data_IF_383271579997
#
_entry.id   IF_383271579997
#
_cell.length_a   1.000
_cell.length_b   1.000
_cell.length_c   1.000
_cell.angle_alpha   90.00
_cell.angle_beta   90.00
_cell.angle_gamma   90.00
#
_symmetry.space_group_name_H-M   'P 1'
#
loop_
_entity.id
_entity.type
_entity.pdbx_description
1 polymer ?
#
# COMPACT_ATOMS: atom_id res chain seq x y z
N UNK A 1 -32.77 4.86 25.49
CA UNK A 1 -32.12 6.04 24.82
C UNK A 1 -32.27 7.18 25.12
N UNK A 2 -31.49 8.12 26.26
CA UNK A 2 -31.26 9.56 26.13
C UNK A 2 -31.61 10.57 24.64
N UNK A 3 -32.73 10.92 23.70
CA UNK A 3 -32.75 11.34 22.89
C UNK A 3 -32.04 12.98 23.27
N UNK A 4 -31.10 13.51 22.85
CA UNK A 4 -30.10 14.44 23.34
C UNK A 4 -30.95 15.66 21.89
N UNK A 5 -32.11 16.01 22.32
CA UNK A 5 -32.57 17.41 21.93
C UNK A 5 -31.06 18.20 21.70
N UNK A 6 -30.40 18.68 20.60
CA UNK A 6 -29.15 19.44 20.06
C UNK A 6 -30.09 20.70 20.20
N UNK A 7 -30.14 21.91 21.27
CA UNK A 7 -30.42 22.95 21.48
C UNK A 7 -29.78 24.13 20.47
N UNK A 8 -29.13 23.71 19.81
CA UNK A 8 -28.51 24.49 18.86
C UNK A 8 -27.74 23.71 17.35
N UNK A 9 -28.58 24.48 16.43
CA UNK A 9 -28.23 23.88 14.92
C UNK A 9 -26.87 23.90 14.46
N UNK A 10 -25.80 23.26 14.09
CA UNK A 10 -24.41 23.38 13.97
C UNK A 10 -24.58 22.63 12.68
N UNK A 11 -23.72 23.48 11.41
CA UNK A 11 -23.06 22.46 10.18
C UNK A 11 -21.63 22.69 10.26
N UNK A 12 -20.87 21.82 9.57
CA UNK A 12 -19.69 21.59 9.20
C UNK A 12 -19.57 22.31 7.75
N UNK A 13 -18.69 22.98 8.03
CA UNK A 13 -18.53 24.30 6.68
C UNK A 13 -17.23 23.71 5.38
N UNK A 14 -16.92 22.60 5.87
CA UNK A 14 -15.46 22.83 5.43
C UNK A 14 -15.55 21.88 4.14
N UNK A 15 -15.34 21.89 2.75
CA UNK A 15 -15.19 21.46 1.78
C UNK A 15 -14.92 20.23 1.36
N UNK A 16 -15.41 19.49 1.02
CA UNK A 16 -14.82 17.78 0.11
C UNK A 16 -14.13 17.87 -1.07
N UNK A 17 -13.01 17.85 -1.00
CA UNK A 17 -11.98 17.62 -1.91
C UNK A 17 -12.31 16.16 -2.92
N UNK A 18 -11.58 16.47 -4.50
CA UNK A 18 -11.37 15.51 -5.12
C UNK A 18 -12.08 13.80 -5.24
N UNK A 19 -11.31 13.02 -4.88
CA UNK A 19 -9.99 12.64 -4.59
C UNK A 19 -9.00 12.70 -3.28
N UNK A 20 -10.24 13.70 -2.34
CA UNK A 20 -10.11 13.25 -1.03
C UNK A 20 -10.41 12.25 0.04
N UNK A 21 -9.44 12.00 1.00
CA UNK A 21 -10.28 10.58 1.61
C UNK A 21 -11.20 11.32 2.66
N UNK A 22 -12.17 10.00 2.72
CA UNK A 22 -13.12 11.02 3.76
C UNK A 22 -12.50 10.88 5.42
N UNK A 23 -11.68 10.17 5.74
CA UNK A 23 -11.18 10.24 6.68
C UNK A 23 -10.08 11.57 7.17
N UNK A 24 -9.13 12.20 6.02
CA UNK A 24 -8.60 13.77 5.58
C UNK A 24 -9.85 14.51 5.82
N UNK A 25 -10.80 14.25 5.15
CA UNK A 25 -11.33 15.37 5.02
C UNK A 25 -12.45 15.52 6.38
N UNK A 26 -12.83 14.28 7.29
CA UNK A 26 -13.13 14.54 8.69
C UNK A 26 -12.17 15.09 9.60
N UNK A 27 -10.72 15.16 9.51
CA UNK A 27 -9.74 15.63 10.40
C UNK A 27 -9.79 17.38 10.02
N UNK A 28 -9.49 18.00 8.42
CA UNK A 28 -10.24 19.33 7.94
C UNK A 28 -11.04 19.19 8.71
N UNK A 29 -12.20 19.15 8.75
CA UNK A 29 -13.52 19.43 9.48
C UNK A 29 -13.85 19.68 10.86
N UNK A 30 -12.97 18.79 11.45
CA UNK A 30 -12.59 18.80 12.92
C UNK A 30 -11.50 19.98 13.53
N UNK A 31 -10.52 20.13 12.55
CA UNK A 31 -9.66 21.42 12.40
C UNK A 31 -10.12 22.91 12.78
N UNK A 32 -11.23 22.86 11.45
CA UNK A 32 -12.03 23.97 11.02
C UNK A 32 -13.35 24.19 11.86
N UNK A 33 -13.29 23.32 12.66
CA UNK A 33 -14.86 23.69 13.88
C UNK A 33 -14.11 23.94 15.02
N UNK A 34 -12.57 24.25 14.98
CA UNK A 34 -11.54 24.41 16.39
C UNK A 34 -11.76 23.46 17.55
N UNK A 35 -11.99 22.20 16.78
CA UNK A 35 -11.61 21.09 17.61
C UNK A 35 -11.18 19.81 16.68
N UNK A 36 -10.62 18.99 18.01
CA UNK A 36 -9.49 17.84 17.63
C UNK A 36 -10.61 16.86 16.49
N UNK A 37 -10.01 15.69 15.77
CA UNK A 37 -10.83 14.80 15.29
C UNK A 37 -11.29 13.58 16.13
N UNK A 38 -10.89 13.20 17.71
CA UNK A 38 -11.88 12.93 18.63
C UNK A 38 -12.93 13.38 18.31
N UNK A 39 -12.40 14.90 19.67
CA UNK A 39 -13.88 15.19 19.58
C UNK A 39 -15.10 15.44 18.57
N UNK A 40 -14.95 15.91 17.18
CA UNK A 40 -15.89 16.48 16.64
C UNK A 40 -16.38 14.68 16.16
N UNK A 41 -15.60 13.68 16.03
CA UNK A 41 -16.36 12.41 15.56
C UNK A 41 -16.90 11.71 16.78
N UNK A 42 -16.55 12.50 18.07
CA UNK A 42 -17.36 11.60 19.46
C UNK A 42 -19.15 12.17 19.22
N UNK A 43 -18.80 13.77 19.16
CA UNK A 43 -19.91 14.37 18.72
C UNK A 43 -21.12 13.45 17.74
N UNK A 44 -20.23 13.61 16.68
CA UNK A 44 -20.85 13.20 15.32
C UNK A 44 -21.44 11.60 15.61
N UNK A 45 -20.98 10.57 16.00
CA UNK A 45 -21.29 9.51 16.12
C UNK A 45 -21.01 8.76 18.13
N UNK A 46 -21.90 8.97 18.80
CA UNK A 46 -21.28 8.96 20.40
C UNK A 46 -21.23 7.44 20.49
N UNK A 47 -20.21 7.15 21.24
CA UNK A 47 -20.09 6.05 21.68
C UNK A 47 -19.47 4.83 20.21
N UNK A 48 -19.34 5.55 19.48
CA UNK A 48 -18.61 4.49 18.12
C UNK A 48 -17.60 5.15 18.22
N UNK A 49 -16.13 3.96 17.83
CA UNK A 49 -14.61 4.58 17.86
C UNK A 49 -14.17 4.06 16.39
N UNK A 50 -14.99 5.54 15.80
CA UNK A 50 -14.97 5.20 13.95
C UNK A 50 -13.35 5.19 13.97
N UNK A 51 -12.20 5.74 14.62
CA UNK A 51 -11.29 6.04 14.56
C UNK A 51 -9.87 4.47 14.92
N UNK A 52 -10.95 3.57 15.10
CA UNK A 52 -9.99 2.19 14.91
C UNK A 52 -10.38 1.36 14.07
N UNK A 53 -11.44 1.94 13.08
CA UNK A 53 -11.48 1.43 11.83
C UNK A 53 -11.31 2.09 10.73
N UNK A 54 -11.22 1.60 9.31
CA UNK A 54 -10.49 2.31 8.18
C UNK A 54 -11.81 2.68 7.72
N UNK A 55 -12.31 3.82 7.76
CA UNK A 55 -13.60 4.52 7.24
C UNK A 55 -13.48 4.98 5.65
N UNK A 56 -12.29 5.04 5.45
CA UNK A 56 -11.56 5.02 3.71
C UNK A 56 -12.15 3.89 2.98
N UNK A 57 -12.83 2.67 3.62
CA UNK A 57 -12.72 1.69 2.82
C UNK A 57 -14.30 1.86 2.38
N UNK A 58 -15.37 2.81 2.66
CA UNK A 58 -16.23 2.78 2.98
C UNK A 58 -16.98 2.81 4.08
N UNK A 59 -18.04 4.00 4.71
CA UNK A 59 -18.74 4.25 5.34
C UNK A 59 -20.02 3.16 5.87
N UNK A 60 -20.85 3.07 6.69
CA UNK A 60 -22.16 2.27 6.75
C UNK A 60 -22.93 3.75 6.67
N UNK A 61 -24.09 2.94 5.58
CA UNK A 61 -25.35 3.71 5.44
C UNK A 61 -26.14 4.76 6.88
N UNK A 62 -26.03 4.28 8.17
CA UNK A 62 -26.58 5.38 9.28
C UNK A 62 -25.52 5.79 9.80
N UNK A 63 -24.24 6.12 9.55
CA UNK A 63 -23.29 6.81 10.00
C UNK A 63 -23.00 7.82 8.43
N UNK A 64 -22.82 7.68 7.60
CA UNK A 64 -22.49 8.81 6.44
C UNK A 64 -24.01 9.30 6.26
N UNK A 65 -25.29 8.94 6.39
CA UNK A 65 -26.43 10.23 7.01
C UNK A 65 -26.51 11.17 7.37
N UNK A 66 -25.48 11.01 8.98
CA UNK A 66 -25.50 11.54 10.21
C UNK A 66 -24.60 12.84 9.10
N UNK A 67 -23.38 12.60 8.40
CA UNK A 67 -22.45 13.59 7.77
C UNK A 67 -23.29 14.29 6.91
N UNK A 68 -24.14 13.92 6.02
CA UNK A 68 -24.97 14.66 4.79
C UNK A 68 -25.34 15.45 5.72
N UNK A 69 -26.15 15.25 6.43
CA UNK A 69 -27.10 15.83 7.13
C UNK A 69 -26.29 17.03 7.84
N UNK A 70 -25.06 16.84 8.63
CA UNK A 70 -24.39 17.98 8.83
C UNK A 70 -23.50 18.50 8.43
N UNK A 71 -23.03 18.01 7.11
CA UNK A 71 -21.82 18.98 5.94
C UNK A 71 -22.75 19.03 5.03
N UNK A 72 -23.88 19.09 4.65
CA UNK A 72 -24.52 19.48 3.37
C UNK A 72 -23.98 19.08 2.15
N UNK A 73 -23.52 17.46 2.17
CA UNK A 73 -22.70 17.16 1.25
C UNK A 73 -23.82 15.36 0.97
N UNK A 74 -23.80 15.12 -0.63
CA UNK A 74 -24.73 14.30 -1.01
C UNK A 74 -24.21 12.59 -0.44
N UNK A 75 -24.75 11.94 -0.44
CA UNK A 75 -24.19 10.47 0.00
C UNK A 75 -23.32 10.02 -1.46
N UNK A 76 -23.82 9.94 -2.48
CA UNK A 76 -22.99 10.21 -3.55
C UNK A 76 -20.77 10.76 -3.53
N UNK A 77 -20.89 12.44 -3.21
CA UNK A 77 -19.73 12.99 -2.55
C UNK A 77 -19.31 11.90 -1.51
N UNK A 78 -19.85 11.94 -0.19
CA UNK A 78 -19.23 10.79 0.67
C UNK A 78 -18.83 9.48 0.12
N UNK A 79 -19.38 9.17 -0.99
CA UNK A 79 -18.98 7.62 -1.54
C UNK A 79 -17.65 7.82 -2.34
N UNK A 80 -17.59 8.94 -3.06
CA UNK A 80 -16.42 9.18 -3.71
C UNK A 80 -14.98 9.52 -3.05
N UNK A 81 -15.40 9.71 -2.10
CA UNK A 81 -13.89 9.94 -0.27
C UNK A 81 -13.81 8.59 -0.01
N UNK A 82 -14.70 7.65 -0.32
CA UNK A 82 -14.17 6.54 -0.15
C UNK A 82 -14.05 5.41 -1.60
N UNK A 83 -13.50 4.30 -0.90
CA UNK A 83 -12.76 2.93 -1.81
C UNK A 83 -14.21 2.01 -2.18
N UNK A 84 -15.53 2.26 -1.40
CA UNK A 84 -17.26 1.77 -1.64
C UNK A 84 -17.25 1.87 -3.47
N UNK A 85 -17.07 3.05 -4.20
CA UNK A 85 -16.94 2.64 -5.33
C UNK A 85 -16.19 1.78 -6.56
N UNK A 86 -15.08 2.42 -5.68
CA UNK A 86 -14.07 1.20 -6.36
C UNK A 86 -14.55 -0.38 -6.05
N UNK A 87 -15.01 -0.59 -4.85
CA UNK A 87 -15.46 -2.35 -4.67
C UNK A 87 -16.28 -2.15 -5.55
N UNK A 88 -17.38 -1.35 -5.61
CA UNK A 88 -18.50 -1.73 -6.55
C UNK A 88 -18.18 -1.99 -7.98
N UNK A 89 -17.62 -1.27 -8.59
CA UNK A 89 -16.72 -1.35 -9.98
C UNK A 89 -16.01 -2.65 -10.00
N UNK A 90 -15.53 -3.17 -9.27
CA UNK A 90 -14.36 -4.66 -8.90
C UNK A 90 -14.67 -5.47 -8.17
N UNK A 91 -15.89 -5.80 -7.87
CA UNK A 91 -16.59 -6.71 -7.05
C UNK A 91 -16.39 -8.05 -7.31
N UNK A 92 -15.60 -8.88 -8.57
CA UNK A 92 -15.09 -10.24 -8.61
C UNK A 92 -13.91 -10.01 -8.08
N UNK A 93 -13.19 -9.18 -7.78
CA UNK A 93 -11.67 -9.14 -7.84
C UNK A 93 -11.37 -8.51 -5.96
N UNK A 94 -10.67 -9.37 -5.24
CA UNK A 94 -10.34 -8.99 -3.67
C UNK A 94 -9.68 -7.57 -3.76
N UNK A 95 -10.22 -6.80 -3.91
CA UNK A 95 -9.22 -5.48 -3.39
C UNK A 95 -8.59 -5.21 -2.08
N UNK A 96 -9.52 -5.95 -1.44
CA UNK A 96 -8.79 -5.50 0.17
C UNK A 96 -7.49 -5.35 0.55
N UNK A 97 -6.86 -5.92 -0.05
CA UNK A 97 -5.53 -6.26 0.26
C UNK A 97 -4.50 -5.48 -0.73
N UNK A 98 -5.30 -4.94 -1.76
CA UNK A 98 -4.65 -4.02 -2.29
C UNK A 98 -4.97 -2.26 -2.17
N UNK A 99 -5.36 -2.02 -0.62
CA UNK A 99 -5.78 -1.30 0.59
C UNK A 99 -4.19 -1.12 1.57
N UNK A 100 -3.79 -0.03 1.93
CA UNK A 100 -2.46 0.17 2.43
C UNK A 100 -3.31 0.17 3.74
N UNK A 101 -2.97 -0.80 4.88
CA UNK A 101 -3.82 -0.70 6.12
C UNK A 101 -2.58 0.08 7.20
N UNK A 102 -3.55 0.72 8.01
CA UNK A 102 -3.64 1.60 8.97
C UNK A 102 -2.78 0.79 10.16
N UNK A 103 -2.97 -0.73 10.04
CA UNK A 103 -1.75 -0.99 11.47
C UNK A 103 -2.38 -1.04 12.90
N UNK A 104 -4.01 -0.47 12.92
CA UNK A 104 -4.30 0.08 14.10
C UNK A 104 -3.89 -0.48 15.26
N UNK A 105 -3.72 0.10 16.57
CA UNK A 105 -4.10 -0.30 18.20
C UNK A 105 -4.21 0.69 18.93
N UNK A 106 -5.74 0.65 19.20
CA UNK A 106 -6.97 1.71 19.79
C UNK A 106 -6.55 2.73 18.47
N UNK A 107 -5.96 4.69 18.52
CA UNK A 107 -5.92 5.56 17.99
C UNK A 107 -5.09 5.43 17.35
N UNK A 108 -3.78 4.90 17.76
CA UNK A 108 -2.68 4.68 16.98
C UNK A 108 -2.55 3.96 15.76
N UNK A 109 -1.74 4.49 14.45
CA UNK A 109 -1.30 3.95 12.81
C UNK A 109 0.23 3.49 12.85
N UNK A 110 0.10 2.48 12.19
CA UNK A 110 1.29 1.94 11.88
C UNK A 110 2.00 2.55 10.59
N UNK A 111 1.62 3.23 9.66
CA UNK A 111 1.10 3.35 8.94
C UNK A 111 -0.42 3.48 7.78
N UNK A 112 -0.40 3.27 6.82
CA UNK A 112 -1.46 3.30 6.06
C UNK A 112 -1.50 4.64 5.12
N UNK A 113 -1.15 5.87 5.91
CA UNK A 113 -1.02 6.97 5.15
C UNK A 113 0.35 7.58 4.53
N UNK A 114 0.05 8.27 3.44
CA UNK A 114 0.73 8.43 2.55
C UNK A 114 0.86 10.32 2.28
N UNK A 115 1.46 10.54 1.14
CA UNK A 115 1.49 12.08 1.26
C UNK A 115 3.01 12.53 -0.07
N UNK A 116 2.39 13.55 -0.65
CA UNK A 116 3.66 14.46 -1.86
C UNK A 116 3.41 15.72 -0.91
N UNK A 117 5.29 16.03 -0.60
CA UNK A 117 5.53 17.33 0.17
C UNK A 117 4.80 17.92 -0.75
N UNK A 118 5.29 18.26 -1.89
CA UNK A 118 4.84 19.57 -3.04
C UNK A 118 3.52 19.49 -3.06
N UNK A 119 2.66 18.52 -3.44
CA UNK A 119 1.14 18.44 -3.12
C UNK A 119 0.62 19.14 -2.04
N UNK A 120 0.75 19.02 -0.85
CA UNK A 120 0.71 19.79 0.72
C UNK A 120 1.39 20.79 0.91
N UNK A 121 1.90 21.48 -0.51
CA UNK A 121 2.70 23.04 -0.34
C UNK A 121 1.68 23.53 -1.35
N UNK A 122 1.41 23.30 -2.83
CA UNK A 122 0.94 23.62 -3.05
C UNK A 122 -0.34 23.76 -3.50
N UNK A 123 -1.54 22.52 -2.32
CA UNK A 123 -2.74 22.55 -2.40
C UNK A 123 -3.16 24.24 -1.58
N UNK A 124 -3.96 24.95 -1.95
CA UNK A 124 -4.59 26.05 -0.98
C UNK A 124 -5.01 25.88 0.45
N UNK A 125 -5.80 24.71 0.32
CA UNK A 125 -6.02 23.99 1.29
C UNK A 125 -5.29 22.59 1.64
N UNK A 126 -4.17 22.39 2.31
CA UNK A 126 -3.77 21.17 2.02
C UNK A 126 -4.45 19.84 2.74
N UNK A 127 -4.82 18.47 1.73
CA UNK A 127 -5.48 17.40 1.90
C UNK A 127 -4.49 15.89 1.63
N UNK A 128 -5.61 15.02 2.51
CA UNK A 128 -4.81 13.76 1.92
C UNK A 128 -5.47 13.07 0.98
N UNK A 129 -5.35 12.74 -0.29
CA UNK A 129 -5.19 12.13 -1.30
C UNK A 129 -5.98 10.66 -0.95
N UNK A 130 -7.03 10.31 -1.63
CA UNK A 130 -7.70 8.77 -1.69
C UNK A 130 -6.78 7.48 -2.17
N UNK A 131 -6.28 7.83 -3.23
CA UNK A 131 -5.67 7.40 -4.05
C UNK A 131 -4.38 7.27 -3.23
N UNK A 132 -3.64 8.01 -2.86
CA UNK A 132 -2.34 7.31 -1.56
C UNK A 132 -2.63 6.38 -0.68
N UNK A 133 -4.40 5.93 -0.45
CA UNK A 133 -4.26 4.86 0.44
C UNK A 133 -3.98 3.26 -0.43
N UNK A 134 -3.66 3.28 -1.46
CA UNK A 134 -3.53 2.37 -2.41
C UNK A 134 -1.99 2.15 -2.67
N UNK A 135 -2.64 0.79 -2.48
CA UNK A 135 -0.61 -0.45 -2.19
C UNK A 135 0.13 -0.16 -3.79
N UNK A 136 -0.23 0.08 -4.89
CA UNK A 136 0.62 0.28 -6.07
C UNK A 136 0.79 1.68 -6.23
N UNK A 137 0.09 2.38 -5.28
CA UNK A 137 0.72 4.24 -5.14
C UNK A 137 1.77 3.99 -4.52
N UNK A 138 2.96 4.31 -4.79
CA UNK A 138 4.42 4.85 -4.68
C UNK A 138 4.97 6.01 -4.82
N UNK A 139 4.29 6.89 -5.81
CA UNK A 139 5.07 8.18 -6.22
C UNK A 139 3.92 9.09 -6.15
N UNK A 140 4.11 10.71 -6.22
CA UNK A 140 3.35 11.39 -6.85
C UNK A 140 3.54 11.72 -8.46
N UNK A 141 2.45 11.31 -9.48
CA UNK A 141 2.67 11.36 -10.66
C UNK A 141 2.73 12.88 -11.17
N UNK A 142 2.02 14.08 -10.75
CA UNK A 142 2.37 15.56 -10.92
C UNK A 142 3.94 15.68 -10.58
N UNK A 143 4.49 15.48 -9.37
CA UNK A 143 5.70 15.82 -9.09
C UNK A 143 6.73 14.87 -9.31
N UNK A 144 6.79 13.68 -10.00
CA UNK A 144 7.87 12.76 -9.95
C UNK A 144 8.64 12.68 -8.98
N UNK A 145 7.91 12.53 -7.65
CA UNK A 145 9.05 12.00 -6.69
C UNK A 145 8.01 10.56 -5.78
N UNK A 146 8.45 10.14 -4.45
CA UNK A 146 8.30 9.05 -4.05
C UNK A 146 7.46 9.53 -3.04
N UNK A 147 6.33 8.92 -2.94
CA UNK A 147 5.28 9.08 -1.70
C UNK A 147 6.23 9.19 -0.21
N UNK A 148 6.04 9.63 1.01
CA UNK A 148 6.33 9.90 2.01
C UNK A 148 4.95 9.33 3.45
N UNK A 149 5.88 8.02 3.60
CA UNK A 149 4.64 7.52 4.96
C UNK A 149 5.61 7.86 5.98
N UNK A 150 6.21 8.65 6.70
CA UNK A 150 6.59 8.85 7.54
C UNK A 150 7.22 10.63 8.26
N UNK A 151 7.18 11.15 9.15
CA UNK A 151 7.95 12.58 9.38
C UNK A 151 9.25 12.62 8.61
N UNK A 152 9.48 13.41 7.82
CA UNK A 152 11.20 13.75 7.27
C UNK A 152 11.77 13.79 8.59
N UNK A 153 11.60 14.11 9.29
CA UNK A 153 11.62 15.53 11.13
C UNK A 153 12.20 14.18 12.18
N UNK A 154 10.81 13.13 12.50
CA UNK A 154 10.99 12.50 13.47
C UNK A 154 11.01 10.80 13.45
N UNK A 155 10.83 10.81 11.90
CA UNK A 155 10.43 9.45 11.95
C UNK A 155 9.22 8.47 12.21
N UNK A 156 8.30 8.83 12.79
CA UNK A 156 6.75 8.38 13.09
C UNK A 156 6.14 8.38 12.23
N UNK A 157 5.60 7.21 11.86
CA UNK A 157 4.16 7.54 10.62
C UNK A 157 3.36 8.39 10.74
N UNK A 158 2.53 8.73 9.64
CA UNK A 158 1.99 10.14 9.57
C UNK A 158 0.52 9.28 9.94
N UNK A 159 0.14 10.40 10.50
CA UNK A 159 -0.88 10.07 12.17
C UNK A 159 -1.85 10.91 11.88
N UNK A 160 -2.64 12.19 10.69
CA UNK A 160 -3.08 13.33 11.25
C UNK A 160 -3.96 13.63 12.11
N UNK A 161 -5.08 12.27 12.33
CA UNK A 161 -5.80 11.79 13.14
C UNK A 161 -5.67 11.72 15.03
N UNK A 162 -4.26 11.94 14.68
CA UNK A 162 -3.89 12.66 15.84
C UNK A 162 -3.41 13.95 16.15
N UNK A 163 -3.94 15.12 15.31
CA UNK A 163 -3.86 16.11 15.76
C UNK A 163 -4.83 16.75 16.40
N UNK A 164 -4.23 17.77 17.11
CA UNK A 164 -4.82 18.68 18.17
C UNK A 164 -5.52 19.85 17.59
N UNK A 165 -7.01 20.73 17.78
CA UNK A 165 -7.58 21.97 17.73
C UNK A 165 -6.24 23.00 17.48
N UNK A 166 -5.28 23.42 18.26
CA UNK A 166 -3.99 24.09 18.22
C UNK A 166 -3.46 24.06 16.40
N UNK A 167 -3.20 22.96 16.11
CA UNK A 167 -2.15 22.66 15.23
C UNK A 167 -3.10 22.90 13.82
N UNK A 168 -4.55 23.23 14.11
CA UNK A 168 -4.98 24.01 12.77
C UNK A 168 -5.35 23.91 11.13
N UNK A 169 -4.41 22.91 10.69
CA UNK A 169 -3.69 22.28 9.70
C UNK A 169 -2.99 20.95 9.61
N UNK A 170 -3.83 20.50 8.54
CA UNK A 170 -3.30 19.07 8.48
C UNK A 170 -2.04 18.57 8.09
N UNK A 171 -1.55 19.28 7.09
CA UNK A 171 0.16 19.51 6.71
C UNK A 171 1.05 19.38 7.80
N UNK A 172 1.01 19.54 9.14
CA UNK A 172 1.79 19.14 10.16
C UNK A 172 2.04 17.17 10.92
N UNK A 173 3.55 17.43 11.31
CA UNK A 173 3.47 16.00 12.29
C UNK A 173 2.46 16.24 13.72
N UNK A 174 1.50 15.22 13.88
CA UNK A 174 0.59 15.14 14.99
C UNK A 174 2.11 14.96 16.03
N UNK A 175 3.12 14.73 15.76
CA UNK A 175 4.35 14.39 16.90
C UNK A 175 4.98 15.91 16.98
N UNK A 176 5.89 16.09 16.24
CA UNK A 176 6.92 16.84 16.48
C UNK A 176 6.27 18.25 15.62
N UNK A 177 5.02 18.23 15.70
CA UNK A 177 4.55 19.55 15.24
C UNK A 177 4.98 20.46 13.87
N UNK A 178 6.38 20.10 13.45
CA UNK A 178 6.72 20.68 11.87
C UNK A 178 5.82 20.28 10.88
N UNK A 179 6.15 20.92 9.91
CA UNK A 179 5.45 21.23 8.51
C UNK A 179 6.15 19.87 7.96
N UNK A 180 5.28 19.03 6.58
CA UNK A 180 5.62 17.95 6.15
C UNK A 180 5.84 18.46 4.62
N UNK A 181 5.35 19.58 4.22
CA UNK A 181 5.83 20.11 2.89
C UNK A 181 7.04 20.89 3.40
N UNK A 182 7.47 21.24 1.88
CA UNK A 182 9.22 21.65 1.96
C UNK A 182 10.14 21.18 2.41
N UNK A 183 10.76 19.83 2.43
CA UNK A 183 11.39 18.80 2.68
C UNK A 183 11.74 18.14 1.48
N UNK A 184 12.82 17.24 1.62
CA UNK A 184 13.87 16.94 0.51
C UNK A 184 13.38 15.39 0.07
N UNK A 185 12.39 15.55 -1.30
CA UNK A 185 12.43 13.91 -1.32
C UNK A 185 12.99 13.48 -2.21
N UNK A 186 13.20 11.92 -2.69
CA UNK A 186 13.92 11.32 -3.92
C UNK A 186 12.65 11.38 -4.66
N UNK A 187 12.97 11.12 -6.06
CA UNK A 187 12.80 10.88 -7.25
C UNK A 187 12.36 9.13 -7.13
N UNK A 188 11.34 9.28 -7.58
CA UNK A 188 10.87 7.56 -7.74
C UNK A 188 11.48 7.36 -8.80
N UNK A 189 11.24 5.93 -8.82
CA UNK A 189 11.70 4.65 -9.55
C UNK A 189 10.82 4.49 -11.44
N UNK A 190 11.52 4.75 -12.07
CA UNK A 190 10.36 5.39 -13.13
C UNK A 190 9.49 3.84 -13.94
N UNK A 191 10.54 2.52 -13.46
CA UNK A 191 9.96 1.48 -13.81
C UNK A 191 8.57 1.03 -12.35
N UNK A 192 8.62 1.71 -11.24
CA UNK A 192 7.77 1.90 -10.25
C UNK A 192 6.32 2.76 -10.52
N UNK A 193 6.66 4.00 -11.51
CA UNK A 193 6.19 5.09 -11.65
C UNK A 193 5.04 4.39 -12.61
N UNK A 194 5.71 4.00 -13.83
CA UNK A 194 5.00 3.23 -14.89
C UNK A 194 4.09 1.84 -14.50
N UNK A 195 4.18 1.27 -13.70
CA UNK A 195 3.38 0.24 -12.90
C UNK A 195 2.86 0.52 -12.28
N UNK A 196 2.43 1.65 -11.53
CA UNK A 196 1.74 2.65 -11.12
C UNK A 196 0.83 2.97 -11.84
N UNK A 197 0.67 3.66 -13.27
CA UNK A 197 -0.10 4.03 -14.17
C UNK A 197 -0.43 2.97 -14.70
N UNK A 198 -0.12 1.86 -15.70
CA UNK A 198 -0.26 0.75 -15.99
C UNK A 198 -1.20 0.36 -14.83
N UNK A 199 -1.29 -0.10 -13.51
CA UNK A 199 -2.23 -0.15 -12.64
C UNK A 199 -3.31 0.24 -12.50
N UNK A 200 -3.17 1.68 -12.33
CA UNK A 200 -4.65 2.58 -12.67
C UNK A 200 -5.10 2.54 -13.92
N UNK A 201 -5.27 2.89 -15.30
CA UNK A 201 -5.10 2.31 -16.46
C UNK A 201 -6.28 0.96 -16.21
N UNK A 202 -5.62 -0.12 -16.27
CA UNK A 202 -6.22 -1.74 -15.54
C UNK A 202 -7.37 -1.93 -14.88
N UNK A 203 -7.42 -1.22 -14.10
CA UNK A 203 -8.31 -0.79 -12.70
C UNK A 203 -9.64 -0.09 -13.37
N UNK A 204 -9.08 1.13 -13.99
CA UNK A 204 -10.48 2.00 -14.68
C UNK A 204 -11.12 1.08 -15.47
N UNK A 205 -10.40 0.19 -16.93
CA UNK A 205 -10.77 -0.22 -18.06
C UNK A 205 -11.26 -1.94 -18.01
N UNK A 206 -11.12 -2.26 -16.53
CA UNK A 206 -11.70 -3.61 -16.20
C UNK A 206 -11.01 -5.08 -16.52
N UNK A 207 -9.57 -4.45 -17.81
CA UNK A 207 -9.24 -5.62 -18.36
C UNK A 207 -7.25 -5.23 -18.34
N UNK A 208 -6.77 -6.04 -18.49
CA UNK A 208 -5.05 -5.79 -18.59
C UNK A 208 -4.82 -6.14 -20.00
N UNK A 209 -3.55 -5.74 -20.59
CA UNK A 209 -2.72 -6.25 -21.51
C UNK A 209 -1.14 -6.49 -20.34
N UNK A 210 -1.29 -8.00 -21.57
CA UNK A 210 0.35 -8.56 -21.17
C UNK A 210 0.61 -9.24 -21.91
N UNK A 211 1.91 -9.42 -22.45
CA UNK A 211 2.43 -9.87 -23.82
C UNK A 211 1.22 -9.90 -24.84
N UNK A 212 0.67 -8.84 -25.17
CA UNK A 212 0.40 -8.48 -26.60
C UNK A 212 -1.39 -8.96 -26.67
N UNK A 213 -1.73 -9.75 -25.76
CA UNK A 213 -2.94 -10.15 -25.18
C UNK A 213 -3.93 -9.45 -24.15
N UNK A 214 -4.91 -9.13 -24.40
CA UNK A 214 -6.55 -8.88 -23.50
C UNK A 214 -6.40 -9.99 -22.46
N UNK A 215 -6.62 -9.72 -21.16
CA UNK A 215 -6.19 -11.12 -20.15
C UNK A 215 -7.43 -9.62 -19.40
N UNK A 216 -8.57 -10.78 -18.45
CA UNK A 216 -9.20 -9.97 -17.05
C UNK A 216 -8.02 -9.73 -16.16
N UNK A 217 -9.03 -8.36 -15.01
CA UNK A 217 -7.64 -8.24 -14.21
C UNK A 217 -7.71 -8.98 -13.16
N UNK A 218 -8.21 -9.76 -12.89
CA UNK A 218 -8.24 -10.85 -12.25
C UNK A 218 -7.04 -11.72 -12.20
N UNK A 219 -6.84 -12.07 -13.63
CA UNK A 219 -5.72 -13.01 -13.77
C UNK A 219 -4.30 -11.81 -13.93
N UNK A 220 -4.52 -10.81 -14.12
CA UNK A 220 -3.49 -9.91 -14.45
C UNK A 220 -2.58 -9.90 -12.98
N UNK A 221 -3.50 -9.80 -12.03
CA UNK A 221 -3.42 -8.92 -10.23
C UNK A 221 -2.74 -10.56 -9.93
N UNK A 222 -3.39 -12.06 -10.56
CA UNK A 222 -2.69 -12.86 -10.26
C UNK A 222 -0.96 -13.38 -10.44
N UNK A 223 -0.75 -12.64 -12.15
CA UNK A 223 0.43 -12.52 -12.45
C UNK A 223 1.15 -11.56 -11.56
N UNK A 224 1.08 -10.55 -11.03
CA UNK A 224 1.28 -9.63 -10.46
C UNK A 224 1.87 -10.06 -8.99
N UNK A 225 0.68 -10.78 -8.31
CA UNK A 225 0.95 -11.20 -7.10
C UNK A 225 1.97 -12.60 -6.97
N UNK A 226 2.15 -13.13 -7.85
CA UNK A 226 3.32 -13.96 -8.38
C UNK A 226 4.80 -13.80 -8.61
N UNK A 227 4.67 -12.78 -9.47
CA UNK A 227 6.08 -11.91 -9.57
C UNK A 227 6.56 -10.85 -8.38
N UNK A 228 5.33 -10.60 -7.23
CA UNK A 228 5.65 -10.83 -5.81
C UNK A 228 5.87 -11.57 -5.00
N UNK A 229 5.80 -12.58 -5.07
CA UNK A 229 6.27 -13.99 -4.17
C UNK A 229 7.66 -13.97 -4.48
N UNK A 230 8.05 -14.50 -6.15
CA UNK A 230 9.53 -14.42 -7.01
C UNK A 230 10.20 -13.65 -6.47
N UNK A 231 9.58 -12.14 -6.61
CA UNK A 231 10.67 -10.87 -5.92
C UNK A 231 11.17 -10.76 -4.36
N UNK A 232 10.02 -11.21 -3.82
CA UNK A 232 10.18 -11.01 -2.43
C UNK A 232 10.96 -12.40 -1.80
N UNK A 233 11.17 -13.31 -2.68
CA UNK A 233 12.01 -14.67 -2.49
C UNK A 233 13.53 -13.96 -2.60
N UNK A 234 14.03 -13.48 -3.73
CA UNK A 234 14.67 -12.92 -3.97
C UNK A 234 15.17 -12.05 -3.52
N UNK A 235 15.01 -11.12 -2.73
CA UNK A 235 15.31 -9.87 -1.85
C UNK A 235 15.42 -10.41 -0.53
N UNK A 236 14.68 -11.49 0.03
CA UNK A 236 15.34 -12.30 0.73
C UNK A 236 16.64 -13.15 1.21
N UNK A 237 17.10 -13.73 -0.10
CA UNK A 237 18.21 -14.91 -0.78
C UNK A 237 19.28 -14.20 -0.52
N UNK A 238 20.81 -14.68 -0.66
CA UNK A 238 22.11 -13.97 -0.93
C UNK A 238 22.07 -13.51 -2.18
N UNK A 239 22.71 -12.80 -2.64
CA UNK A 239 23.08 -12.20 -3.77
C UNK A 239 23.67 -12.84 -4.94
N UNK A 240 24.17 -13.97 -4.22
CA UNK A 240 25.04 -14.75 -5.29
C UNK A 240 23.69 -16.31 -5.36
N UNK A 241 22.65 -15.72 -4.91
CA UNK A 241 21.36 -16.88 -5.67
C UNK A 241 20.93 -16.84 -7.03
N UNK A 242 20.30 -18.13 -7.57
CA UNK A 242 19.73 -18.00 -8.82
C UNK A 242 18.99 -17.42 -9.12
N UNK A 243 18.09 -16.82 -8.38
CA UNK A 243 17.45 -15.59 -7.87
C UNK A 243 17.84 -14.39 -8.61
N UNK A 244 18.60 -13.91 -8.49
CA UNK A 244 19.81 -12.73 -8.32
C UNK A 244 20.33 -13.00 -9.74
N UNK A 245 21.16 -13.88 -9.81
CA UNK A 245 21.57 -14.43 -11.50
C UNK A 245 20.54 -14.21 -12.21
N UNK A 246 18.90 -14.58 -11.75
CA UNK A 246 18.01 -14.74 -13.14
C UNK A 246 17.73 -12.99 -13.27
N UNK A 247 17.87 -12.29 -12.42
CA UNK A 247 17.16 -11.06 -12.40
C UNK A 247 18.39 -9.89 -13.28
N UNK A 248 19.80 -10.45 -12.76
CA UNK A 248 20.70 -9.98 -13.45
C UNK A 248 20.90 -10.06 -14.85
N UNK A 249 20.73 -11.35 -15.49
CA UNK A 249 20.87 -11.97 -16.62
C UNK A 249 19.65 -11.57 -17.52
N UNK A 250 18.81 -11.30 -16.91
CA UNK A 250 17.62 -10.49 -17.75
C UNK A 250 17.90 -8.89 -17.73
N UNK A 251 18.37 -8.20 -17.26
CA UNK A 251 18.50 -6.47 -16.95
C UNK A 251 18.08 -5.89 -16.19
N UNK A 252 17.29 -6.80 -15.13
CA UNK A 252 16.23 -6.49 -14.14
C UNK A 252 16.93 -5.44 -12.92
N UNK A 253 16.78 -4.16 -13.47
CA UNK A 253 17.42 -3.69 -12.17
C UNK A 253 16.32 -3.16 -11.18
N UNK A 254 17.44 -3.84 -9.88
CA UNK A 254 16.52 -3.81 -8.41
C UNK A 254 16.77 -2.27 -7.93
N UNK A 255 16.25 -1.88 -7.55
CA UNK A 255 16.53 -0.35 -6.79
C UNK A 255 16.85 -0.41 -5.62
N UNK A 256 17.38 0.12 -4.42
CA UNK A 256 17.68 0.62 -3.20
C UNK A 256 17.99 -1.32 -2.66
N UNK A 257 19.10 -1.85 -3.35
CA UNK A 257 20.19 -2.93 -3.28
C UNK A 257 20.00 -3.32 -1.53
N UNK A 258 21.15 -2.71 -0.99
CA UNK A 258 21.00 -2.94 0.49
C UNK A 258 20.09 -3.13 1.55
N UNK A 259 19.08 -2.44 1.06
CA UNK A 259 17.61 -2.05 2.00
C UNK A 259 16.74 -3.90 2.71
N UNK A 260 16.86 -3.61 3.58
CA UNK A 260 16.57 -5.11 4.06
C UNK A 260 14.97 -5.32 4.22
N UNK A 261 14.57 -6.47 3.55
CA UNK A 261 13.08 -6.88 3.36
C UNK A 261 12.58 -7.21 4.75
N UNK A 262 11.57 -6.28 5.39
CA UNK A 262 10.58 -6.11 6.21
C UNK A 262 10.34 -7.69 6.18
N UNK A 263 9.83 -7.98 5.31
CA UNK A 263 8.95 -9.39 5.05
C UNK A 263 7.39 -9.76 5.38
N UNK A 264 7.08 -8.57 5.73
CA UNK A 264 5.29 -7.75 5.81
C UNK A 264 4.65 -8.07 4.60
N UNK A 265 3.31 -8.34 4.87
CA UNK A 265 2.51 -8.34 3.55
C UNK A 265 2.43 -6.90 2.67
N UNK A 266 2.35 -7.15 1.21
CA UNK A 266 2.20 -5.78 0.59
C UNK A 266 1.77 -4.57 1.27
N UNK A 267 0.64 -4.40 1.65
CA UNK A 267 -0.69 -3.47 1.89
C UNK A 267 0.52 -3.05 3.27
N UNK A 268 1.22 -3.52 4.20
CA UNK A 268 2.17 -3.05 5.73
C UNK A 268 3.59 -2.53 5.13
N UNK A 269 4.06 -2.98 3.76
CA UNK A 269 5.09 -2.27 3.68
C UNK A 269 5.38 -0.61 3.48
N UNK A 270 6.63 -0.28 3.56
CA UNK A 270 7.00 1.03 3.38
C UNK A 270 6.78 1.48 1.99
N UNK A 271 6.81 2.27 1.45
CA UNK A 271 6.85 3.33 0.26
C UNK A 271 8.08 2.85 -0.03
N UNK A 272 9.31 2.92 0.20
CA UNK A 272 10.33 2.28 -0.43
C UNK A 272 10.33 0.40 -0.38
N UNK A 273 9.75 0.06 0.42
CA UNK A 273 9.96 -1.43 -0.32
C UNK A 273 9.22 -1.65 -1.39
N UNK A 274 7.72 -1.06 -1.20
CA UNK A 274 7.01 -1.23 -2.35
C UNK A 274 7.38 -1.23 -3.56
N UNK A 275 8.01 0.66 -4.05
CA UNK A 275 8.94 0.49 -5.10
C UNK A 275 9.44 -0.08 -5.43
N UNK A 276 10.68 -0.61 -4.62
CA UNK A 276 11.26 -1.47 -5.06
C UNK A 276 10.63 -2.70 -5.80
N UNK A 277 9.93 -3.60 -4.67
CA UNK A 277 9.16 -4.59 -5.28
C UNK A 277 8.54 -4.21 -6.98
N UNK A 278 7.58 -3.51 -6.92
CA UNK A 278 7.38 -2.81 -8.24
C UNK A 278 7.64 -2.55 -9.00
N UNK A 279 8.91 -1.99 -9.23
CA UNK A 279 9.73 -2.30 -10.31
C UNK A 279 10.55 -2.75 -10.88
N UNK A 280 10.27 -4.10 -10.03
CA UNK A 280 11.23 -5.32 -10.40
C UNK A 280 10.11 -6.08 -10.69
N UNK A 281 8.52 -6.04 -10.24
CA UNK A 281 7.53 -6.81 -11.14
C UNK A 281 7.28 -5.95 -13.06
N UNK A 282 7.31 -4.85 -12.61
CA UNK A 282 7.25 -4.27 -13.65
C UNK A 282 8.08 -4.47 -14.91
N UNK A 283 9.41 -4.59 -14.63
CA UNK A 283 10.56 -5.30 -15.59
C UNK A 283 10.41 -6.35 -15.89
N UNK A 284 10.00 -7.80 -14.74
CA UNK A 284 9.39 -8.76 -15.38
C UNK A 284 8.13 -8.98 -16.14
N UNK A 285 7.19 -8.16 -16.36
CA UNK A 285 6.05 -8.11 -17.06
C UNK A 285 6.62 -7.33 -18.52
N UNK A 286 7.53 -6.92 -18.48
CA UNK A 286 8.00 -6.52 -19.84
C UNK A 286 9.20 -7.41 -20.24
N UNK A 287 9.55 -8.51 -19.96
CA UNK A 287 10.22 -9.52 -20.42
C UNK A 287 9.53 -10.59 -20.88
N UNK A 288 9.38 -10.93 -22.54
CA UNK A 288 9.76 -11.74 -23.23
C UNK A 288 9.15 -13.32 -22.93
N UNK A 289 8.28 -14.04 -23.50
CA UNK A 289 8.20 -15.16 -23.14
C UNK A 289 9.15 -16.29 -22.58
N UNK A 290 10.05 -16.02 -24.15
CA UNK A 290 11.50 -16.60 -24.95
C UNK A 290 12.53 -15.99 -23.97
N UNK A 291 13.12 -15.07 -23.40
CA UNK A 291 14.03 -14.46 -22.59
C UNK A 291 13.81 -15.00 -21.29
N UNK A 292 12.95 -15.37 -21.17
CA UNK A 292 12.43 -15.74 -19.27
C UNK A 292 12.64 -17.04 -19.52
N UNK A 293 12.07 -17.82 -20.31
CA UNK A 293 12.72 -19.24 -20.27
C UNK A 293 13.59 -19.53 -20.61
N UNK A 294 14.46 -18.81 -21.84
CA UNK A 294 15.77 -19.07 -21.86
C UNK A 294 16.91 -19.06 -20.43
N UNK A 295 16.35 -17.86 -19.78
CA UNK A 295 17.10 -17.63 -18.55
C UNK A 295 17.16 -18.31 -17.65
N UNK A 296 15.88 -18.83 -17.86
CA UNK A 296 15.29 -19.99 -16.79
C UNK A 296 16.44 -21.40 -16.73
N UNK A 297 16.68 -21.87 -18.07
CA UNK A 297 16.98 -22.98 -18.51
C UNK A 297 18.54 -22.81 -18.05
N UNK A 298 18.54 -21.70 -18.46
CA UNK A 298 20.16 -21.62 -18.58
C UNK A 298 20.76 -21.65 -17.13
N UNK A 299 20.25 -21.21 -16.24
CA UNK A 299 20.11 -21.50 -14.49
C UNK A 299 19.70 -22.28 -14.00
N UNK A 300 19.66 -23.25 -14.80
CA UNK A 300 18.99 -24.85 -14.29
C UNK A 300 17.62 -24.74 -13.15
N UNK A 301 16.97 -23.74 -13.25
CA UNK A 301 15.88 -23.17 -12.27
C UNK A 301 14.07 -23.81 -13.39
N UNK A 302 13.85 -24.49 -12.05
CA UNK A 302 12.78 -25.61 -12.28
C UNK A 302 11.39 -24.12 -11.69
N UNK A 303 10.36 -24.94 -12.01
CA UNK A 303 9.24 -24.65 -11.33
C UNK A 303 8.77 -23.53 -9.81
N UNK A 304 9.47 -24.79 -9.08
CA UNK A 304 9.61 -24.38 -7.36
C UNK A 304 10.52 -23.29 -7.40
N UNK A 305 11.70 -22.35 -8.11
CA UNK A 305 12.10 -21.36 -8.40
C UNK A 305 11.49 -20.51 -7.90
N UNK A 306 10.83 -20.11 -8.93
CA UNK A 306 9.85 -18.93 -9.05
C UNK A 306 8.34 -19.09 -8.47
N UNK A 307 7.23 -20.11 -8.77
CA UNK A 307 6.24 -20.06 -7.78
C UNK A 307 6.22 -21.45 -6.58
N UNK A 308 5.16 -21.37 -5.82
CA UNK A 308 4.42 -22.07 -4.56
C UNK A 308 4.12 -23.72 -5.66
N UNK A 309 3.72 -24.64 -4.52
CA UNK A 309 2.96 -25.49 -5.26
C UNK A 309 1.18 -24.78 -5.20
N UNK A 310 0.91 -24.24 -3.75
CA UNK A 310 0.01 -23.72 -2.61
C UNK A 310 -0.60 -23.00 -3.60
N UNK A 311 -0.56 -22.28 -4.98
CA UNK A 311 -0.82 -21.32 -5.67
C UNK A 311 -1.35 -21.98 -7.13
N UNK A 312 -2.45 -21.80 -7.91
CA UNK A 312 -3.19 -22.18 -8.86
C UNK A 312 -2.12 -20.49 -9.68
N UNK A 313 -1.80 -21.54 -10.79
CA UNK A 313 -0.97 -20.58 -12.05
C UNK A 313 -1.64 -20.19 -12.86
N UNK A 314 -1.89 -18.66 -13.16
CA UNK A 314 -2.36 -18.05 -14.35
C UNK A 314 -2.18 -18.75 -15.70
N UNK A 315 -3.60 -18.63 -16.31
CA UNK A 315 -3.40 -19.64 -17.79
C UNK A 315 -2.21 -19.32 -18.75
N UNK A 316 -2.29 -17.69 -18.50
CA UNK A 316 -1.59 -16.80 -19.68
C UNK A 316 0.27 -17.31 -19.20
N UNK A 317 0.17 -18.20 -17.44
CA UNK A 317 1.89 -18.32 -17.38
C UNK A 317 1.89 -20.25 -17.64
N UNK A 318 1.33 -20.73 -17.69
CA UNK A 318 1.32 -22.40 -17.95
C UNK A 318 2.24 -22.01 -19.23
N UNK A 319 1.96 -21.97 -20.36
CA UNK A 319 3.45 -21.69 -21.25
C UNK A 319 4.42 -21.34 -20.78
N UNK A 320 4.90 -21.21 -19.94
CA UNK A 320 6.11 -20.95 -19.61
C UNK A 320 6.61 -21.88 -18.65
N UNK A 321 5.38 -22.63 -17.15
CA UNK A 321 5.72 -23.76 -16.76
C UNK A 321 5.97 -25.00 -17.50
N UNK A 322 5.62 -25.12 -18.45
CA UNK A 322 5.43 -26.41 -19.52
C UNK A 322 6.94 -26.83 -20.00
N UNK A 323 7.93 -25.47 -19.92
CA UNK A 323 8.74 -25.58 -20.85
C UNK A 323 10.45 -25.24 -19.78
N UNK A 324 9.80 -25.37 -18.71
CA UNK A 324 10.46 -25.26 -16.98
C UNK A 324 11.10 -26.87 -17.12
N UNK A 325 12.28 -26.72 -16.48
CA UNK A 325 12.68 -28.25 -16.11
C UNK A 325 12.07 -28.95 -14.75
N UNK A 326 11.82 -29.95 -14.90
CA UNK A 326 11.18 -31.12 -14.05
C UNK A 326 11.97 -31.44 -13.20
N UNK A 327 12.39 -30.78 -12.47
CA UNK A 327 13.47 -31.40 -11.10
C UNK A 327 12.76 -32.39 -10.65
N UNK A 328 13.05 -33.51 -10.73
CA UNK A 328 12.61 -34.83 -9.14
C UNK A 328 14.26 -34.60 -8.64
N UNK A 329 13.61 -34.14 -7.33
CA UNK A 329 14.34 -34.05 -6.00
C UNK A 329 13.88 -35.59 -5.35
N UNK A 330 14.58 -36.43 -5.61
CA UNK A 330 15.08 -37.65 -4.57
C UNK A 330 15.63 -36.76 -3.46
N UNK A 331 14.94 -36.79 -2.16
CA UNK A 331 14.88 -36.27 -0.81
C UNK A 331 15.53 -37.51 -0.35
N UNK A 332 17.53 -37.24 -0.03
CA UNK A 332 17.66 -38.29 1.04
C UNK A 332 16.68 -38.23 2.32
N UNK A 333 16.30 -39.24 2.95
CA UNK A 333 15.51 -39.19 4.40
C UNK A 333 16.61 -38.29 4.99
N UNK A 334 15.94 -37.14 5.54
CA UNK A 334 16.21 -36.55 6.44
C UNK A 334 16.14 -37.72 8.08
N UNK A 335 17.93 -37.37 8.20
CA UNK A 335 18.29 -38.08 9.08
C UNK A 335 17.56 -36.82 10.31
N UNK A 336 17.32 -37.34 11.42
CA UNK A 336 16.90 -36.19 12.53
C UNK A 336 18.03 -36.40 13.29
N UNK A 337 18.66 -34.55 13.01
CA UNK A 337 19.36 -33.70 14.04
C UNK A 337 19.02 -33.45 15.47
N UNK A 338 19.67 -33.92 16.35
CA UNK A 338 19.10 -33.00 17.52
C UNK A 338 18.75 -31.71 17.49
N UNK A 339 17.22 -31.30 18.13
CA UNK A 339 16.68 -30.00 18.22
C UNK A 339 17.80 -29.13 19.31
N UNK A 340 18.76 -28.76 18.62
CA UNK A 340 20.00 -27.53 19.49
C UNK A 340 19.77 -25.94 18.93
N UNK A 341 18.98 -25.61 19.11
CA UNK A 341 18.08 -24.22 19.17
C UNK A 341 19.56 -23.25 18.95
N UNK A 342 19.90 -23.03 17.13
CA UNK A 342 20.66 -22.46 16.94
C UNK A 342 20.05 -21.07 16.77
N UNK A 343 21.36 -20.06 17.23
CA UNK A 343 20.86 -18.25 17.01
C UNK A 343 20.64 -18.08 15.95
N UNK A 344 19.24 -16.96 16.00
CA UNK A 344 19.06 -16.70 14.87
C UNK A 344 20.00 -15.48 14.07
N UNK A 345 19.75 -16.04 12.77
CA UNK A 345 20.51 -15.08 11.87
C UNK A 345 20.76 -13.87 12.33
N UNK A 346 21.83 -13.31 11.93
CA UNK A 346 21.82 -11.58 11.78
C UNK A 346 20.94 -10.64 10.96
N UNK A 347 20.64 -11.58 9.86
CA UNK A 347 19.86 -10.76 9.02
C UNK A 347 18.14 -11.12 9.98
N UNK A 348 18.18 -12.90 10.28
CA UNK A 348 16.83 -12.55 10.97
C UNK A 348 16.68 -11.72 12.37
N UNK A 349 17.48 -11.19 12.82
CA UNK A 349 17.27 -10.06 14.61
C UNK A 349 17.25 -8.82 13.63
N UNK A 350 17.96 -8.38 12.62
CA UNK A 350 17.68 -6.92 11.94
C UNK A 350 16.46 -7.08 11.49
N UNK A 351 15.86 -7.81 10.83
CA UNK A 351 14.78 -7.75 10.40
C UNK A 351 13.30 -8.04 11.66
N UNK A 352 13.72 -8.64 12.37
CA UNK A 352 12.64 -8.49 13.94
C UNK A 352 12.93 -6.70 14.57
N UNK A 353 14.09 -6.57 14.44
CA UNK A 353 14.41 -5.17 14.99
C UNK A 353 13.97 -3.95 14.00
N UNK A 354 13.69 -4.44 12.75
CA UNK A 354 12.94 -3.09 11.95
C UNK A 354 11.51 -3.31 12.17
N UNK A 355 11.19 -4.59 12.03
CA UNK A 355 9.27 -4.65 12.65
C UNK A 355 9.05 -4.18 13.98
N UNK A 356 10.15 -3.91 14.94
CA UNK A 356 9.95 -3.61 16.23
C UNK A 356 9.96 -2.15 16.06
N UNK A 357 10.56 -1.21 15.52
CA UNK A 357 10.74 -0.18 15.63
C UNK A 357 9.78 0.50 14.61
N UNK A 358 9.51 -0.03 13.77
CA UNK A 358 7.82 0.15 13.03
C UNK A 358 6.42 0.42 13.79
N UNK A 359 6.63 -0.83 15.29
CA UNK A 359 5.60 -0.85 16.27
C UNK A 359 5.85 0.46 17.29
N UNK A 360 6.85 0.48 17.27
CA UNK A 360 7.31 1.73 18.39
C UNK A 360 7.39 3.31 18.29
N UNK A 361 7.85 3.35 16.42
CA UNK A 361 7.52 4.84 16.12
C UNK A 361 6.25 5.14 15.35
#
# INVERSE_FOLDING_TARGET
MVSTVEPYSWAIRTPLFQDEALSSWLIRAALGCGCDPLSLTGVLWPGWRVWTVDIDKGLHQKYSKILSSKASISQDQLNTATFKNLFLQNSEIELNSWILALGTRNRKHKGGWQYCSECLLEDPIAYFRLNWRCVWQVGCIKHTQRLLDQCPHCYSAIQPRLLEAPDRIISCCSVCKKYLFNVKVNAIDQSALKFQKDFDLFLAQGYAIYADTFISLSEWLNVVQLFNQFIRKVLIGSLESKGWAFLNTLDIRVPHIPLISTGLVLNQLSVLERERIFSCIYQLLKVSREKFIKTANSLNMNRASFWDKRYQLPEILQPIEKHLDKVSRNYPLIKASPDISKPSSKEAVLRRVMRLKRKIT
#
